data_IF_037059106399
#
_entry.id   IF_037059106399
#
_cell.length_a   1.000
_cell.length_b   1.000
_cell.length_c   1.000
_cell.angle_alpha   90.00
_cell.angle_beta   90.00
_cell.angle_gamma   90.00
#
_symmetry.space_group_name_H-M   'P 1'
#
loop_
_entity.id
_entity.type
_entity.pdbx_description
1 polymer ?
#
# COMPACT_ATOMS: atom_id res chain seq x y z
N UNK A 1 -8.98 0.74 3.96
CA UNK A 1 -10.29 -0.14 3.62
C UNK A 1 -9.97 -1.39 2.64
N UNK A 2 -9.86 -1.28 1.30
CA UNK A 2 -9.70 -2.38 0.70
C UNK A 2 -8.59 -4.15 1.11
N UNK A 3 -7.45 -3.26 1.59
CA UNK A 3 -6.36 -4.20 2.32
C UNK A 3 -7.08 -5.05 3.78
N UNK A 4 -7.58 -3.89 4.55
CA UNK A 4 -8.52 -4.38 6.04
C UNK A 4 -9.21 -5.26 5.52
N UNK A 5 -10.52 -5.11 4.88
CA UNK A 5 -11.51 -6.29 4.42
C UNK A 5 -10.49 -7.57 3.67
N UNK A 6 -9.83 -7.59 2.98
CA UNK A 6 -8.66 -8.66 2.54
C UNK A 6 -8.18 -9.46 3.50
N UNK A 7 -7.71 -8.43 4.56
CA UNK A 7 -7.16 -9.44 5.60
C UNK A 7 -7.75 -9.91 6.77
N UNK A 8 -8.85 -9.64 6.90
CA UNK A 8 -10.04 -9.93 7.79
C UNK A 8 -11.47 -10.38 7.29
N UNK A 9 -11.34 -10.93 5.78
CA UNK A 9 -12.78 -12.02 5.03
C UNK A 9 -12.16 -13.02 4.53
N UNK A 10 -12.76 -13.97 4.92
CA UNK A 10 -12.36 -15.59 3.94
C UNK A 10 -12.29 -15.56 3.02
N UNK A 11 -11.74 -16.53 1.55
CA UNK A 11 -12.12 -16.02 0.39
C UNK A 11 -11.64 -15.47 -0.43
N UNK A 12 -10.91 -14.14 0.00
CA UNK A 12 -10.18 -13.39 -0.86
C UNK A 12 -8.88 -13.98 -1.16
N UNK A 13 -9.24 -14.01 -2.97
CA UNK A 13 -7.50 -14.61 -2.68
C UNK A 13 -6.22 -13.71 -2.72
N UNK A 14 -6.47 -12.65 -2.91
CA UNK A 14 -5.38 -11.33 -2.87
C UNK A 14 -6.03 -10.02 -2.89
N UNK A 15 -5.47 -8.69 -2.63
CA UNK A 15 -5.68 -7.65 -2.64
C UNK A 15 -4.53 -6.62 -3.31
N UNK A 16 -5.01 -6.23 -4.03
CA UNK A 16 -4.14 -4.54 -3.92
C UNK A 16 -4.58 -3.39 -3.91
N UNK A 17 -3.76 -2.51 -3.86
CA UNK A 17 -4.47 -0.89 -3.70
C UNK A 17 -3.59 -0.05 -4.34
N UNK A 18 -3.63 1.25 -4.81
CA UNK A 18 -3.19 2.06 -5.27
C UNK A 18 -3.29 3.39 -4.06
N UNK A 19 -1.92 4.01 -3.93
CA UNK A 19 -2.24 5.21 -2.96
C UNK A 19 -3.02 5.21 -1.76
N UNK A 20 -3.37 4.08 -0.75
CA UNK A 20 -4.17 4.37 0.04
C UNK A 20 -3.30 4.20 1.83
N UNK A 21 -3.77 5.02 2.80
CA UNK A 21 -3.40 5.15 3.84
C UNK A 21 -3.24 3.89 4.77
N UNK A 22 -1.80 4.03 5.90
CA UNK A 22 -1.95 2.81 6.46
C UNK A 22 -3.48 2.64 7.15
N UNK A 23 -4.27 1.77 7.41
CA UNK A 23 -5.75 1.62 8.02
C UNK A 23 -5.75 1.67 9.80
N UNK A 24 -4.73 1.43 10.08
CA UNK A 24 -4.34 1.45 11.49
C UNK A 24 -3.15 2.13 12.12
N UNK A 25 -2.52 3.59 11.28
CA UNK A 25 -2.56 4.40 11.98
C UNK A 25 -2.53 5.76 10.91
N UNK A 26 -2.54 6.91 11.22
CA UNK A 26 -2.40 8.12 10.91
C UNK A 26 -1.27 9.01 11.36
N UNK A 27 -0.66 9.90 11.12
CA UNK A 27 0.06 11.04 11.41
C UNK A 27 -0.01 11.60 12.75
N UNK A 28 -1.55 11.85 12.94
CA UNK A 28 -1.99 12.23 14.17
C UNK A 28 -2.66 11.46 15.23
N UNK A 29 -2.65 10.20 14.62
CA UNK A 29 -3.63 9.23 15.02
C UNK A 29 -2.71 9.03 17.10
N UNK A 30 -3.32 9.70 17.70
CA UNK A 30 -2.77 9.44 18.79
C UNK A 30 -3.19 8.23 20.22
N UNK A 31 -4.02 6.86 18.93
CA UNK A 31 -3.89 5.74 19.59
C UNK A 31 -3.95 4.69 18.24
N UNK A 32 -2.94 4.95 17.57
CA UNK A 32 -2.15 3.91 16.76
C UNK A 32 -2.68 2.73 16.97
N UNK A 33 -3.19 1.46 16.17
CA UNK A 33 -3.72 0.17 16.86
C UNK A 33 -2.45 -0.45 15.58
N UNK A 34 -2.25 -2.02 16.05
CA UNK A 34 -1.33 -2.69 15.57
C UNK A 34 -2.40 -3.65 14.61
N UNK A 35 -1.89 -3.80 13.29
CA UNK A 35 -2.56 -5.15 12.39
C UNK A 35 -2.87 -6.00 13.32
N UNK A 36 -4.05 -6.42 13.13
CA UNK A 36 -4.28 -7.87 13.45
C UNK A 36 -5.34 -8.89 12.46
N UNK A 37 -4.37 -9.19 10.86
CA UNK A 37 -5.19 -9.98 10.02
C UNK A 37 -5.69 -10.82 10.64
N UNK A 38 -6.81 -11.36 10.56
CA UNK A 38 -7.33 -12.68 11.10
C UNK A 38 -7.48 -13.96 9.90
N UNK A 39 -7.63 -13.31 8.71
CA UNK A 39 -6.74 -14.19 7.53
C UNK A 39 -5.60 -13.46 6.82
N UNK A 40 -4.58 -14.61 6.52
CA UNK A 40 -3.38 -14.01 5.97
C UNK A 40 -3.68 -14.17 4.28
N UNK A 41 -4.43 -13.11 3.99
CA UNK A 41 -4.41 -13.11 2.36
C UNK A 41 -3.49 -12.06 1.88
N UNK A 42 -2.53 -12.72 0.83
CA UNK A 42 -1.94 -11.89 0.15
C UNK A 42 -2.45 -10.34 -0.39
N UNK A 43 -0.96 -9.18 0.09
CA UNK A 43 -1.73 -8.23 -0.46
C UNK A 43 -0.75 -7.20 -1.07
N UNK A 44 -0.91 -6.08 -1.69
CA UNK A 44 0.55 -5.31 -2.38
C UNK A 44 -0.46 -4.04 -2.16
N UNK A 45 1.05 -3.28 -2.06
CA UNK A 45 0.20 -1.50 -2.40
C UNK A 45 1.33 -0.93 -3.09
N UNK A 46 0.89 -0.30 -4.09
CA UNK A 46 1.43 0.68 -5.23
C UNK A 46 1.16 2.00 -4.28
N UNK A 47 2.54 2.58 -3.92
CA UNK A 47 2.43 4.11 -3.47
C UNK A 47 3.72 4.93 -5.19
N UNK A 48 2.97 6.37 -4.96
CA UNK A 48 3.75 6.98 -5.14
C UNK A 48 4.86 7.74 -4.42
N UNK A 49 6.24 7.84 -4.59
CA UNK A 49 7.01 8.08 -4.22
C UNK A 49 6.86 9.46 -3.69
N UNK A 50 5.95 10.17 -4.13
CA UNK A 50 6.12 11.80 -3.64
C UNK A 50 4.03 11.54 -3.49
N UNK A 51 3.59 11.79 -2.72
CA UNK A 51 1.72 11.58 -2.41
C UNK A 51 1.75 12.75 -1.21
N UNK A 52 0.30 12.59 -0.94
CA UNK A 52 -0.16 13.54 -0.24
C UNK A 52 -0.02 12.60 1.00
N UNK A 53 0.07 13.52 2.42
CA UNK A 53 -0.17 13.27 3.76
C UNK A 53 0.77 11.98 3.96
N UNK A 54 1.86 12.07 3.21
CA UNK A 54 3.06 10.96 3.54
C UNK A 54 2.47 9.62 3.21
N UNK A 55 1.88 9.22 2.65
CA UNK A 55 1.37 7.98 2.20
C UNK A 55 1.94 6.50 1.93
N UNK A 56 3.22 7.12 1.04
CA UNK A 56 4.13 5.85 0.85
C UNK A 56 4.80 5.87 2.11
N UNK A 57 4.98 6.86 2.94
CA UNK A 57 5.77 6.74 4.70
C UNK A 57 5.02 5.92 4.99
N UNK A 58 3.87 5.82 5.40
CA UNK A 58 3.13 5.25 6.56
C UNK A 58 2.66 3.81 6.24
N UNK A 59 2.24 4.30 5.38
CA UNK A 59 1.76 2.55 4.33
C UNK A 59 3.16 2.03 4.08
N UNK A 60 4.26 2.51 3.76
CA UNK A 60 5.46 1.54 4.11
C UNK A 60 5.78 0.77 5.20
N UNK A 61 5.73 1.44 6.27
CA UNK A 61 5.89 1.60 8.02
C UNK A 61 4.38 0.16 7.88
N UNK A 62 3.14 0.20 7.70
CA UNK A 62 2.31 -0.26 7.87
C UNK A 62 2.61 -2.12 7.38
N UNK A 63 3.24 -2.18 6.21
CA UNK A 63 3.74 -3.58 5.36
C UNK A 63 4.95 -4.26 6.04
N UNK A 64 5.92 -3.02 6.58
CA UNK A 64 6.54 -3.60 7.44
C UNK A 64 6.21 -3.97 8.84
N UNK A 65 5.34 -3.41 9.23
CA UNK A 65 5.07 -4.46 10.78
C UNK A 65 4.08 -5.52 10.41
N UNK A 66 3.34 -5.56 9.36
CA UNK A 66 2.46 -6.90 8.90
C UNK A 66 3.78 -8.00 8.58
N UNK A 67 4.89 -7.89 7.28
CA UNK A 67 6.12 -8.40 7.45
C UNK A 67 6.93 -9.09 9.03
N UNK A 68 7.16 -7.91 9.52
CA UNK A 68 7.93 -8.55 11.51
C UNK A 68 6.67 -9.27 11.92
N UNK A 69 5.58 -9.50 11.75
CA UNK A 69 4.59 -9.71 12.81
C UNK A 69 3.67 -11.26 11.87
N UNK A 70 3.79 -11.26 11.11
CA UNK A 70 3.07 -12.35 10.13
C UNK A 70 4.00 -12.75 9.41
N UNK A 71 4.94 -13.75 9.66
CA UNK A 71 5.72 -14.39 8.76
C UNK A 71 5.05 -15.24 7.43
N UNK A 72 4.27 -15.53 7.52
CA UNK A 72 3.68 -16.46 6.77
C UNK A 72 2.21 -15.65 5.51
N UNK A 73 2.42 -14.13 5.52
CA UNK A 73 1.86 -13.49 5.10
C UNK A 73 2.46 -12.73 4.33
N UNK A 74 1.85 -12.53 2.93
CA UNK A 74 2.75 -11.90 1.51
C UNK A 74 1.80 -10.73 1.40
N UNK A 75 2.84 -9.54 2.02
CA UNK A 75 2.95 -7.92 2.19
C UNK A 75 3.66 -7.45 1.13
N UNK A 76 3.39 -6.71 0.05
CA UNK A 76 4.41 -6.18 -0.68
C UNK A 76 4.62 -4.71 -1.01
N UNK A 77 5.35 -4.03 -1.25
CA UNK A 77 5.35 -2.72 -1.64
C UNK A 77 6.02 -2.32 -2.78
N UNK A 78 5.29 -1.46 -3.56
CA UNK A 78 5.70 -1.06 -4.90
C UNK A 78 5.45 0.16 -5.36
N UNK A 79 6.91 0.83 -5.28
CA UNK A 79 7.16 2.44 -4.95
C UNK A 79 6.90 2.85 -6.50
N UNK A 80 6.18 4.34 -7.19
CA UNK A 80 7.24 4.74 -8.22
C UNK A 80 7.03 6.52 -8.22
N UNK A 81 8.12 6.94 -9.05
CA UNK A 81 8.64 8.03 -9.11
C UNK A 81 7.35 9.13 -10.04
N UNK A 82 7.69 9.90 -10.01
CA UNK A 82 6.81 10.82 -11.39
C UNK A 82 6.90 10.48 -12.51
N UNK A 83 7.43 9.92 -12.97
CA UNK A 83 7.93 9.49 -14.62
C UNK A 83 6.78 7.82 -14.62
N UNK A 84 6.39 7.39 -13.34
CA UNK A 84 5.65 5.95 -12.95
C UNK A 84 6.93 4.96 -13.28
N UNK A 85 8.06 5.62 -12.72
CA UNK A 85 9.51 3.95 -12.70
C UNK A 85 9.34 4.04 -10.91
N UNK A 86 9.34 2.24 -11.59
CA UNK A 86 9.81 1.92 -10.10
C UNK A 86 11.40 2.38 -9.54
N UNK A 87 11.28 2.70 -8.28
CA UNK A 87 11.79 3.33 -6.82
C UNK A 87 11.86 2.75 -5.83
N UNK A 88 12.97 3.23 -4.66
CA UNK A 88 13.20 2.27 -3.72
C UNK A 88 12.58 3.63 -2.57
N UNK A 89 12.44 4.82 -2.49
CA UNK A 89 12.49 5.60 -1.90
C UNK A 89 11.08 6.48 -1.76
N UNK A 90 10.60 7.07 -0.90
CA UNK A 90 9.64 7.80 -0.72
C UNK A 90 10.02 9.34 -0.81
N UNK A 91 8.93 10.56 -1.09
CA UNK A 91 9.43 11.84 -0.92
C UNK A 91 8.90 12.25 0.20
N UNK A 92 9.24 12.93 1.21
CA UNK A 92 8.96 13.52 2.38
C UNK A 92 8.41 14.93 2.13
N UNK A 93 9.19 15.59 0.88
CA UNK A 93 8.91 16.95 1.03
C UNK A 93 7.23 16.91 0.47
N UNK A 94 6.77 15.99 0.31
CA UNK A 94 5.17 15.87 -0.74
C UNK A 94 3.99 15.82 0.37
N UNK A 95 4.02 15.63 1.99
CA UNK A 95 3.11 15.58 2.56
C UNK A 95 2.21 16.59 2.88
N UNK A 96 2.38 17.85 2.13
CA UNK A 96 1.47 18.96 2.00
C UNK A 96 -0.16 18.22 1.08
N UNK A 97 -1.27 18.40 2.09
CA UNK A 97 -2.58 18.23 1.65
C UNK A 97 -2.90 18.94 0.37
N UNK A 98 -2.25 19.96 0.30
CA UNK A 98 -2.51 21.32 -1.03
C UNK A 98 -0.76 20.80 -1.55
N UNK A 99 -0.92 20.84 -3.13
CA UNK A 99 0.90 21.03 -3.82
C UNK A 99 0.80 19.51 -4.62
N UNK A 100 2.05 19.26 -5.09
CA UNK A 100 2.57 18.21 -5.94
C UNK A 100 2.34 17.05 -5.25
N UNK A 101 2.44 16.38 -4.03
CA UNK A 101 1.71 15.25 -3.43
C UNK A 101 0.58 15.13 -4.01
N UNK A 102 -0.92 16.09 -3.71
CA UNK A 102 -2.10 15.61 -3.77
C UNK A 102 -2.30 15.66 -5.73
N UNK A 103 -1.26 15.79 -6.16
CA UNK A 103 -1.19 16.10 -8.10
C UNK A 103 -1.05 14.39 -8.33
N UNK A 104 -0.33 14.09 -7.58
CA UNK A 104 0.53 12.54 -7.70
C UNK A 104 -0.36 11.74 -7.19
N UNK A 105 -1.16 11.81 -6.21
CA UNK A 105 -2.52 11.56 -5.61
C UNK A 105 -3.58 10.89 -6.42
N UNK A 106 -3.84 12.27 -7.55
CA UNK A 106 -5.08 11.70 -8.45
C UNK A 106 -4.81 11.23 -9.53
N UNK A 107 -3.36 10.59 -9.83
CA UNK A 107 -2.62 10.21 -11.27
C UNK A 107 -2.99 8.24 -11.02
N UNK A 108 -3.65 7.78 -11.85
CA UNK A 108 -3.50 6.51 -12.24
C UNK A 108 -2.34 5.92 -12.92
N UNK A 109 -1.64 4.81 -12.31
CA UNK A 109 -0.30 4.29 -12.85
C UNK A 109 -0.56 3.31 -14.11
N UNK A 110 -1.02 4.03 -14.83
CA UNK A 110 -1.76 3.07 -16.33
C UNK A 110 -0.69 1.95 -16.43
N UNK A 111 0.84 2.64 -16.95
CA UNK A 111 1.79 1.31 -17.16
C UNK A 111 2.19 0.23 -16.54
N UNK A 112 1.44 0.53 -15.06
CA UNK A 112 1.97 -0.64 -14.46
C UNK A 112 0.84 -1.16 -13.60
N UNK A 113 -0.33 -1.40 -14.41
CA UNK A 113 -1.72 -2.40 -14.36
C UNK A 113 -1.19 -3.83 -14.20
N UNK A 114 -0.19 -3.99 -15.46
CA UNK A 114 0.32 -5.68 -15.58
C UNK A 114 1.00 -5.86 -14.77
N UNK A 115 2.31 -5.00 -14.48
CA UNK A 115 2.82 -5.60 -13.05
C UNK A 115 3.05 -4.87 -12.24
N UNK A 116 2.38 -4.27 -11.61
CA UNK A 116 2.14 -4.10 -9.94
C UNK A 116 0.58 -4.65 -9.91
N UNK A 117 -0.47 -4.82 -10.59
CA UNK A 117 -1.68 -5.24 -9.95
C UNK A 117 -1.79 -6.95 -11.09
N UNK A 118 -2.01 -7.03 -12.01
CA UNK A 118 -2.28 -8.34 -12.88
C UNK A 118 -1.01 -9.28 -12.20
N UNK A 119 0.17 -9.15 -12.63
CA UNK A 119 0.82 -10.02 -12.11
C UNK A 119 0.79 -10.67 -10.47
N UNK A 120 0.47 -9.54 -9.70
CA UNK A 120 0.22 -10.00 -8.52
C UNK A 120 -0.70 -11.05 -8.61
N UNK A 121 -1.73 -11.01 -8.61
CA UNK A 121 -2.86 -11.59 -8.45
C UNK A 121 -3.23 -12.87 -9.37
N UNK A 122 -2.32 -12.83 -10.46
CA UNK A 122 -1.91 -14.09 -11.59
C UNK A 122 -0.94 -15.58 -10.87
N UNK A 123 -0.12 -14.44 -9.27
CA UNK A 123 0.23 -15.12 -8.91
C UNK A 123 -0.04 -15.74 -7.54
N UNK A 124 -1.16 -15.34 -6.92
CA UNK A 124 -1.67 -15.50 -5.83
C UNK A 124 -3.58 -15.84 -6.07
N UNK A 125 -3.57 -16.99 -7.03
CA UNK A 125 -4.96 -17.42 -7.16
C UNK A 125 -5.61 -17.96 -6.32
N UNK A 126 -7.01 -18.24 -5.67
CA UNK A 126 -7.63 -18.72 -4.37
C UNK A 126 -7.08 -20.43 -4.53
N UNK A 127 -6.86 -20.80 -3.57
CA UNK A 127 -6.33 -22.57 -3.72
C UNK A 127 -7.91 -23.17 -3.04
#
# INVERSE_FOLDING_TARGET
MAVEYALNTPGIAAAAVYSAPDPYRDNHDPCAQTPYPTNLTPIRILYNQCDVLNMCVTGGSFIEDLNNRYCDLTAEVVIIDSFLQRTSECDESCTSEFGIGMLQHFRWPIPRNDDAFFDFFRKHPLS
#
